data_IF_886038820085
#
_entry.id   IF_886038820085
#
_cell.length_a   1.000
_cell.length_b   1.000
_cell.length_c   1.000
_cell.angle_alpha   90.00
_cell.angle_beta   90.00
_cell.angle_gamma   90.00
#
_symmetry.space_group_name_H-M   'P 1'
#
loop_
_entity.id
_entity.type
_entity.pdbx_description
1 polymer ?
#
# COMPACT_ATOMS: atom_id res chain seq x y z
N UNK A 1 4.78 15.66 12.36
CA UNK A 1 5.57 15.53 10.86
C UNK A 1 4.81 14.64 10.05
N UNK A 2 4.13 14.79 8.89
CA UNK A 2 3.67 14.81 7.78
C UNK A 2 4.38 13.93 6.57
N UNK A 3 4.05 13.01 5.91
CA UNK A 3 4.46 12.29 4.95
C UNK A 3 3.50 11.38 4.07
N UNK A 4 3.60 12.05 2.60
CA UNK A 4 3.51 11.42 1.43
C UNK A 4 3.91 10.39 1.10
N UNK A 5 3.59 8.76 0.91
CA UNK A 5 4.17 7.62 0.11
C UNK A 5 3.73 7.24 -0.92
N UNK A 6 4.74 7.60 -1.83
CA UNK A 6 4.43 7.21 -3.01
C UNK A 6 3.80 5.19 -3.37
N UNK A 7 3.11 5.73 -4.60
CA UNK A 7 2.44 3.99 -5.00
C UNK A 7 3.54 3.18 -4.90
N UNK A 8 4.55 3.40 -5.58
CA UNK A 8 5.57 1.97 -5.32
C UNK A 8 5.81 1.75 -4.26
N UNK A 9 6.07 2.57 -3.01
CA UNK A 9 6.18 2.45 -1.27
C UNK A 9 5.28 1.49 -1.03
N UNK A 10 4.05 1.97 -1.15
CA UNK A 10 2.40 1.55 -1.06
C UNK A 10 3.03 -0.15 -1.17
N UNK A 11 2.92 -0.15 -2.49
CA UNK A 11 2.30 -1.82 -2.75
C UNK A 11 4.08 -2.41 -2.52
N UNK A 12 4.78 -2.20 -2.62
CA UNK A 12 5.81 -2.60 -1.33
C UNK A 12 5.92 -3.32 -0.11
N UNK A 13 5.32 -2.60 0.10
CA UNK A 13 4.73 -2.27 1.63
C UNK A 13 3.62 -3.50 2.10
N UNK A 14 2.89 -3.24 1.37
CA UNK A 14 1.73 -4.33 1.15
C UNK A 14 2.37 -5.69 0.89
N UNK A 15 3.29 -5.90 -0.23
CA UNK A 15 3.28 -7.05 -1.19
C UNK A 15 4.70 -7.73 -0.55
N UNK A 16 5.38 -6.91 -0.27
CA UNK A 16 6.75 -7.76 -0.01
C UNK A 16 7.25 -7.42 1.66
N UNK A 17 8.28 -8.22 2.19
CA UNK A 17 8.99 -7.87 3.29
C UNK A 17 9.86 -7.14 2.76
N UNK A 18 10.08 -6.32 3.91
CA UNK A 18 11.27 -5.27 3.39
C UNK A 18 11.67 -3.87 3.78
N UNK A 19 11.70 -3.07 3.32
CA UNK A 19 12.56 -1.85 4.14
C UNK A 19 10.87 -0.96 3.62
N UNK A 20 10.40 -0.99 3.01
CA UNK A 20 8.89 -0.37 2.66
C UNK A 20 8.15 -0.60 3.85
N UNK A 21 7.88 -2.06 4.19
CA UNK A 21 6.88 -2.09 6.05
C UNK A 21 7.45 -1.80 6.97
N UNK A 22 8.99 -1.36 6.77
CA UNK A 22 9.65 -0.80 8.07
C UNK A 22 9.18 0.66 7.97
N UNK A 23 8.95 1.85 6.74
CA UNK A 23 8.58 2.57 7.01
C UNK A 23 7.51 3.19 7.88
N UNK A 24 6.36 1.92 6.90
CA UNK A 24 5.49 2.35 7.47
C UNK A 24 5.03 1.82 8.95
N UNK A 25 5.62 0.74 9.50
CA UNK A 25 6.30 0.68 11.25
C UNK A 25 6.58 1.89 11.61
N UNK A 26 7.83 2.31 11.54
CA UNK A 26 8.55 3.76 11.80
C UNK A 26 7.67 4.99 12.25
N UNK A 27 6.68 5.02 10.75
CA UNK A 27 5.61 6.12 10.64
C UNK A 27 4.63 6.14 11.85
N UNK A 28 4.25 4.80 11.91
CA UNK A 28 3.21 4.63 13.07
C UNK A 28 3.24 4.61 14.18
N UNK A 29 5.02 3.77 14.62
CA UNK A 29 5.75 4.26 15.95
C UNK A 29 6.02 5.53 16.51
N UNK A 30 6.62 6.49 15.27
CA UNK A 30 7.06 7.78 15.57
C UNK A 30 5.93 8.69 15.44
N UNK A 31 5.09 8.46 15.48
CA UNK A 31 3.53 9.99 15.46
C UNK A 31 3.87 10.54 14.34
N UNK A 32 4.73 10.06 13.18
CA UNK A 32 4.43 10.28 11.95
C UNK A 32 3.03 10.04 11.08
N UNK A 33 2.35 11.13 10.84
CA UNK A 33 1.23 10.79 9.93
C UNK A 33 1.44 10.80 8.32
N UNK A 34 0.66 9.58 8.22
CA UNK A 34 0.99 9.57 6.81
C UNK A 34 -0.37 9.49 5.53
N UNK A 35 0.23 11.01 5.11
CA UNK A 35 -1.23 10.83 3.82
C UNK A 35 -0.91 10.47 2.81
N UNK A 36 -2.72 10.30 1.69
CA UNK A 36 -2.69 9.79 1.02
C UNK A 36 -3.20 10.35 0.13
N UNK A 37 -3.56 10.77 -1.40
CA UNK A 37 -4.55 11.43 -2.33
C UNK A 37 -5.04 10.73 -3.11
N UNK A 38 -6.26 11.15 -3.38
CA UNK A 38 -7.38 10.74 -4.48
C UNK A 38 -6.31 10.03 -5.81
N UNK A 39 -5.10 10.83 -6.17
CA UNK A 39 -4.59 10.55 -7.09
C UNK A 39 -3.78 9.31 -6.92
N UNK A 40 -3.07 9.50 -5.71
CA UNK A 40 -2.17 7.54 -5.55
C UNK A 40 -2.64 6.73 -5.14
N UNK A 41 -4.22 7.40 -4.57
CA UNK A 41 -5.11 5.77 -4.50
C UNK A 41 -5.82 5.37 -5.46
N UNK A 42 -5.81 6.51 -6.68
CA UNK A 42 -6.66 5.96 -8.15
C UNK A 42 -5.50 5.09 -8.60
N UNK A 43 -4.11 5.54 -8.57
CA UNK A 43 -2.99 4.47 -8.77
C UNK A 43 -2.47 3.45 -8.57
N UNK A 44 -2.92 3.24 -6.78
CA UNK A 44 -2.46 1.87 -6.46
C UNK A 44 -3.81 0.81 -7.11
N UNK A 45 -4.78 1.31 -7.06
CA UNK A 45 -6.01 0.68 -8.09
C UNK A 45 -5.90 0.23 -8.88
N UNK A 46 -5.30 1.07 -9.60
CA UNK A 46 -5.09 0.91 -11.33
C UNK A 46 -3.91 0.08 -11.50
N UNK A 47 -2.82 -0.34 -10.97
CA UNK A 47 -1.93 -1.19 -10.28
C UNK A 47 -2.23 -2.36 -10.43
N UNK A 48 -3.54 -2.67 -9.13
CA UNK A 48 -3.39 -3.78 -8.74
C UNK A 48 -4.20 -4.41 -9.37
N UNK A 49 -5.19 -3.72 -10.73
CA UNK A 49 -6.03 -4.12 -11.48
C UNK A 49 -5.04 -4.24 -12.81
N UNK A 50 -4.12 -3.57 -13.42
CA UNK A 50 -3.53 -4.01 -14.50
C UNK A 50 -2.54 -4.70 -14.82
N UNK A 51 -1.92 -5.48 -13.50
CA UNK A 51 -0.33 -6.28 -13.17
C UNK A 51 -0.80 -7.36 -12.72
N UNK A 52 -0.63 -8.66 -13.72
CA UNK A 52 -1.07 -9.90 -13.17
C UNK A 52 -0.50 -10.29 -12.50
N UNK A 53 1.33 -9.56 -12.08
CA UNK A 53 1.38 -9.92 -10.89
C UNK A 53 0.97 -9.65 -9.31
N UNK A 54 0.30 -8.61 -9.35
CA UNK A 54 -0.06 -8.39 -7.95
C UNK A 54 -1.50 -9.29 -7.56
N UNK A 55 -2.49 -8.89 -8.96
CA UNK A 55 -3.56 -10.30 -9.51
C UNK A 55 -3.16 -11.52 -8.72
N UNK A 56 -1.95 -12.60 -9.12
CA UNK A 56 -1.72 -13.58 -8.78
C UNK A 56 -1.46 -13.55 -7.28
N UNK A 57 -0.90 -12.46 -6.41
CA UNK A 57 -0.63 -12.71 -5.28
C UNK A 57 -1.59 -12.62 -4.83
N UNK A 58 -2.55 -11.66 -4.87
CA UNK A 58 -4.06 -11.73 -4.02
C UNK A 58 -4.81 -12.91 -4.37
N UNK A 59 -4.74 -13.26 -5.51
CA UNK A 59 -5.61 -14.70 -5.75
C UNK A 59 -4.80 -15.63 -4.55
N UNK A 60 -3.47 -15.46 -4.52
CA UNK A 60 -2.73 -16.98 -4.01
C UNK A 60 -2.82 -16.80 -2.39
N UNK A 61 -3.42 -15.50 -2.08
CA UNK A 61 -3.56 -15.04 -0.46
C UNK A 61 -5.13 -15.11 -0.11
N UNK A 62 -6.11 -15.16 -0.94
CA UNK A 62 -7.30 -15.24 -1.04
C UNK A 62 -7.90 -14.01 -0.40
N UNK A 63 -7.11 -12.81 -0.76
CA UNK A 63 -7.40 -11.17 -0.75
C UNK A 63 -8.54 -10.83 -1.95
N UNK A 64 -8.96 -9.73 -1.73
CA UNK A 64 -9.75 -8.75 -2.66
C UNK A 64 -8.90 -7.68 -2.21
N UNK A 65 -8.92 -6.38 -3.64
CA UNK A 65 -8.48 -5.48 -3.74
C UNK A 65 -8.99 -4.19 -2.67
N UNK A 66 -10.40 -4.67 -2.20
CA UNK A 66 -11.27 -3.66 -1.08
C UNK A 66 -10.38 -3.73 0.17
N UNK A 67 -10.14 -4.82 0.27
CA UNK A 67 -9.97 -5.08 1.94
C UNK A 67 -8.04 -4.55 2.06
N UNK A 68 -7.33 -4.29 0.49
CA UNK A 68 -6.52 -4.04 0.70
C UNK A 68 -6.44 -2.51 0.76
N UNK A 69 -7.06 -1.33 0.39
CA UNK A 69 -7.38 -0.25 0.55
C UNK A 69 -7.78 0.23 1.63
N UNK A 70 -8.97 -0.66 2.32
CA UNK A 70 -9.37 -0.52 3.76
C UNK A 70 -8.29 -0.16 4.73
N UNK A 71 -7.11 -1.28 4.14
CA UNK A 71 -5.64 -1.14 5.03
C UNK A 71 -4.67 0.09 5.07
N UNK A 72 -4.79 0.79 3.99
CA UNK A 72 -3.92 1.85 3.77
C UNK A 72 -4.81 3.22 3.99
N UNK A 73 -6.26 2.78 4.21
CA UNK A 73 -7.19 4.23 4.81
C UNK A 73 -7.10 3.86 6.53
N UNK A 74 -6.90 2.99 6.69
CA UNK A 74 -6.80 2.69 8.23
C UNK A 74 -5.78 3.75 8.84
#
# INVERSE_FOLDING_TARGET
MKVVLDTNVWLSSIFWKGEASKIIRNCKRKSIQIMITDQILSEIIDVLNKEAKFQRFIKDRNQNIEDLIRTILS
#
